data_IF_979717387198
#
_entry.id   IF_979717387198
#
_cell.length_a   1.000
_cell.length_b   1.000
_cell.length_c   1.000
_cell.angle_alpha   90.00
_cell.angle_beta   90.00
_cell.angle_gamma   90.00
#
_symmetry.space_group_name_H-M   'P 1'
#
loop_
_entity.id
_entity.type
_entity.pdbx_description
1 polymer ?
#
# COMPACT_ATOMS: atom_id res chain seq x y z
N UNK A 1 13.01 -3.24 -8.81
CA UNK A 1 14.25 -3.77 -9.89
C UNK A 1 14.08 -3.27 -11.07
N UNK A 2 14.80 -2.93 -11.95
CA UNK A 2 15.14 -2.74 -13.46
C UNK A 2 15.65 -4.44 -13.98
N UNK A 3 14.78 -4.44 -15.18
CA UNK A 3 15.21 -6.25 -15.99
C UNK A 3 17.01 -5.93 -16.34
N UNK A 4 17.60 -4.87 -15.95
CA UNK A 4 19.27 -5.03 -16.31
C UNK A 4 19.65 -4.99 -14.96
N UNK A 5 18.74 -5.62 -13.38
CA UNK A 5 20.13 -5.33 -12.59
C UNK A 5 20.42 -4.19 -11.69
N UNK A 6 20.46 -3.17 -12.11
CA UNK A 6 20.17 -1.98 -11.26
C UNK A 6 19.45 -1.73 -10.34
N UNK A 7 19.90 -1.57 -9.43
CA UNK A 7 19.30 -0.92 -8.15
C UNK A 7 18.13 0.20 -8.30
N UNK A 8 17.19 0.46 -8.67
CA UNK A 8 15.84 1.18 -8.66
C UNK A 8 15.37 1.33 -7.36
N UNK A 9 15.86 2.19 -6.60
CA UNK A 9 15.18 2.41 -5.68
C UNK A 9 13.91 3.64 -5.97
N UNK A 10 13.56 3.76 -6.46
CA UNK A 10 12.42 4.49 -6.86
C UNK A 10 11.07 3.92 -6.22
N UNK A 11 10.63 2.62 -5.78
CA UNK A 11 9.78 1.79 -4.83
C UNK A 11 10.04 2.25 -3.73
N UNK A 12 10.98 2.14 -2.59
CA UNK A 12 11.42 2.74 -0.96
C UNK A 12 11.40 4.10 -0.96
N UNK A 13 12.42 4.52 -2.12
CA UNK A 13 12.35 6.31 -1.65
C UNK A 13 11.15 6.71 -1.57
N UNK A 14 9.56 6.49 -2.15
CA UNK A 14 8.32 7.04 -1.66
C UNK A 14 8.50 6.94 0.07
N UNK A 15 8.08 5.36 0.51
CA UNK A 15 7.62 5.06 1.48
C UNK A 15 8.73 6.12 2.31
N UNK A 16 10.36 5.65 2.00
CA UNK A 16 11.10 6.44 3.37
C UNK A 16 11.12 8.00 3.03
N UNK A 17 10.82 8.85 2.39
CA UNK A 17 10.58 10.42 2.24
C UNK A 17 9.41 10.55 2.76
N UNK A 18 8.44 9.91 2.43
CA UNK A 18 6.83 10.00 3.65
C UNK A 18 7.43 10.05 5.13
N UNK A 19 7.85 8.80 5.44
CA UNK A 19 8.42 8.13 6.72
C UNK A 19 9.25 9.67 7.64
N UNK A 20 10.16 9.89 7.00
CA UNK A 20 10.60 11.06 7.33
C UNK A 20 10.49 12.13 7.22
N UNK A 21 9.33 12.68 6.79
CA UNK A 21 8.40 13.69 6.72
C UNK A 21 7.45 13.54 8.15
N UNK A 22 6.58 12.65 7.93
CA UNK A 22 6.24 11.87 9.18
C UNK A 22 6.83 12.22 10.41
N UNK A 23 8.41 12.17 10.82
CA UNK A 23 9.20 12.26 11.52
C UNK A 23 9.87 13.70 12.25
N UNK A 24 9.40 14.49 11.04
CA UNK A 24 9.66 15.81 11.18
C UNK A 24 8.45 16.48 11.97
N UNK A 25 7.16 16.21 11.30
CA UNK A 25 6.05 16.74 11.71
C UNK A 25 5.65 16.26 13.28
N UNK A 26 5.90 15.00 13.51
CA UNK A 26 6.02 14.77 15.38
C UNK A 26 7.14 15.59 15.50
N UNK A 27 8.00 15.91 15.51
CA UNK A 27 9.24 16.29 15.90
C UNK A 27 8.55 17.81 16.43
N UNK A 28 7.69 18.12 15.68
CA UNK A 28 7.14 19.76 15.28
C UNK A 28 5.85 19.75 16.75
N UNK A 29 5.94 18.91 17.12
CA UNK A 29 4.61 18.15 18.50
C UNK A 29 3.47 18.66 17.35
N UNK A 30 3.11 18.15 16.53
CA UNK A 30 2.13 17.98 15.29
C UNK A 30 1.52 16.59 15.35
N UNK A 31 0.67 16.38 15.85
CA UNK A 31 -0.29 15.34 16.47
C UNK A 31 -1.26 14.41 15.20
N UNK A 32 -1.82 15.49 14.98
CA UNK A 32 -2.88 15.82 13.82
C UNK A 32 -1.88 15.73 12.21
N UNK A 33 -2.19 14.62 11.74
CA UNK A 33 -1.62 14.53 10.01
C UNK A 33 -1.83 14.14 9.02
N UNK A 34 -1.71 14.06 7.64
CA UNK A 34 -1.90 12.86 6.76
C UNK A 34 -0.53 13.50 5.94
N UNK A 35 0.19 12.71 5.61
CA UNK A 35 0.86 13.09 4.50
C UNK A 35 0.80 11.88 3.23
N UNK A 36 0.92 12.35 2.21
CA UNK A 36 0.86 11.33 0.79
C UNK A 36 1.87 11.52 -0.48
N UNK A 37 2.43 10.66 -0.72
CA UNK A 37 2.94 10.75 -2.47
C UNK A 37 2.92 9.75 -2.92
N UNK A 38 1.96 9.68 -4.41
CA UNK A 38 1.83 8.77 -5.35
C UNK A 38 1.65 7.47 -5.05
N UNK A 39 0.07 7.61 -4.01
CA UNK A 39 -0.66 6.65 -3.35
C UNK A 39 -0.36 6.12 -2.09
N UNK A 40 0.85 6.51 -1.56
CA UNK A 40 1.24 6.00 -0.27
C UNK A 40 1.22 7.01 0.88
N UNK A 41 0.44 6.40 2.13
CA UNK A 41 0.11 7.63 2.86
C UNK A 41 0.70 6.69 4.52
N UNK A 42 1.06 8.10 4.99
CA UNK A 42 0.92 8.47 6.56
C UNK A 42 0.33 9.29 7.43
N UNK A 43 -0.66 8.60 7.93
CA UNK A 43 -1.17 9.09 8.75
C UNK A 43 -1.20 9.83 10.32
N UNK A 44 -1.99 10.14 11.34
CA UNK A 44 -1.65 10.31 12.33
C UNK A 44 -2.81 11.32 13.25
N UNK A 45 -3.68 11.00 14.06
CA UNK A 45 -4.55 11.56 14.90
C UNK A 45 -5.71 11.66 14.27
N UNK A 46 -6.66 13.36 13.84
CA UNK A 46 -7.65 12.85 13.44
C UNK A 46 -7.72 14.32 12.20
N UNK A 47 -8.63 14.31 11.54
CA UNK A 47 -8.55 15.62 10.58
C UNK A 47 -9.73 16.66 11.50
N UNK A 48 -9.23 17.90 10.57
CA UNK A 48 -9.85 19.14 11.33
C UNK A 48 -11.12 19.11 11.59
N UNK A 49 -11.96 17.77 11.02
CA UNK A 49 -13.72 18.02 11.65
C UNK A 49 -13.72 17.26 13.09
N UNK A 50 -12.39 16.36 13.70
CA UNK A 50 -12.73 15.63 14.38
C UNK A 50 -12.78 14.19 14.43
N UNK A 51 -12.48 13.69 13.14
CA UNK A 51 -12.82 12.30 12.90
C UNK A 51 -11.46 11.64 12.70
N UNK A 52 -11.46 10.53 12.33
CA UNK A 52 -10.53 9.68 11.69
C UNK A 52 -10.13 9.76 10.13
N UNK A 53 -8.84 9.65 9.88
CA UNK A 53 -8.24 9.94 8.37
C UNK A 53 -8.80 9.05 7.64
N UNK A 54 -9.17 9.07 6.98
CA UNK A 54 -9.86 7.63 5.88
C UNK A 54 -9.28 7.73 4.87
N UNK A 55 -8.82 6.66 3.84
CA UNK A 55 -8.16 6.64 2.94
C UNK A 55 -8.82 5.67 1.80
N UNK A 56 -9.19 6.08 0.81
CA UNK A 56 -10.02 5.09 -0.27
C UNK A 56 -8.97 4.60 -1.03
N UNK A 57 -9.34 3.39 -1.55
CA UNK A 57 -8.96 2.12 -2.12
C UNK A 57 -9.69 2.35 -3.47
N UNK A 58 -8.77 2.61 -5.13
CA UNK A 58 -9.26 3.18 -6.33
C UNK A 58 -9.72 1.62 -6.59
N UNK A 59 -10.82 1.79 -7.25
CA UNK A 59 -11.14 0.54 -8.11
C UNK A 59 -9.80 0.68 -9.53
N UNK A 60 -9.13 -0.39 -10.14
CA UNK A 60 -8.35 -0.68 -10.57
C UNK A 60 -8.50 -0.62 -11.81
N UNK A 61 -9.43 -0.51 -12.12
CA UNK A 61 -10.47 -0.80 -13.42
C UNK A 61 -10.91 0.12 -13.70
N UNK A 62 -11.91 1.00 -12.68
CA UNK A 62 -12.42 2.40 -13.31
C UNK A 62 -11.74 3.55 -12.18
N UNK A 63 -10.69 4.24 -12.58
CA UNK A 63 -9.58 5.07 -11.36
C UNK A 63 -10.69 5.86 -10.73
N UNK A 64 -11.72 6.40 -11.27
CA UNK A 64 -12.68 7.78 -10.52
C UNK A 64 -13.45 6.77 -9.34
N UNK A 65 -13.52 5.39 -9.14
CA UNK A 65 -14.61 4.63 -7.93
C UNK A 65 -13.34 4.31 -6.81
N UNK A 66 -14.03 4.30 -5.97
CA UNK A 66 -13.31 4.19 -4.39
C UNK A 66 -14.07 2.56 -4.34
N UNK A 67 -13.40 1.42 -4.57
CA UNK A 67 -13.59 -0.02 -3.61
C UNK A 67 -13.89 -0.29 -2.36
N UNK A 68 -13.52 0.57 -1.80
CA UNK A 68 -12.99 0.23 -0.19
C UNK A 68 -12.54 1.95 0.74
N UNK A 69 -13.07 1.73 1.45
CA UNK A 69 -12.11 2.55 2.56
C UNK A 69 -11.83 1.93 3.74
N UNK A 70 -10.42 2.72 4.26
CA UNK A 70 -9.90 2.31 5.47
C UNK A 70 -9.41 3.18 5.92
N UNK A 71 -9.35 3.19 7.33
CA UNK A 71 -9.10 4.07 8.91
C UNK A 71 -7.75 3.95 9.38
N UNK A 72 -6.72 3.96 8.70
CA UNK A 72 -5.43 4.00 9.11
C UNK A 72 -5.11 3.85 10.61
N UNK A 73 -5.72 5.04 11.40
CA UNK A 73 -5.11 4.89 12.93
C UNK A 73 -3.87 5.06 12.98
N UNK A 74 -2.92 6.15 12.13
CA UNK A 74 -1.85 5.87 12.56
C UNK A 74 -0.80 4.93 12.05
N UNK A 75 -1.13 3.95 11.10
CA UNK A 75 -0.38 3.12 10.52
C UNK A 75 -0.33 3.41 8.93
N UNK A 76 1.02 3.20 8.28
CA UNK A 76 0.55 3.17 6.70
C UNK A 76 -0.26 2.62 6.14
N UNK A 77 -0.16 3.18 4.67
CA UNK A 77 -0.81 2.57 3.57
C UNK A 77 0.15 2.52 2.71
N UNK A 78 -0.22 1.64 2.03
CA UNK A 78 0.81 1.64 0.57
C UNK A 78 0.22 0.76 -0.52
N UNK A 79 0.05 1.39 -1.64
CA UNK A 79 -0.81 0.42 -2.75
C UNK A 79 0.23 0.12 -4.09
N UNK A 80 0.82 -0.99 -4.30
CA UNK A 80 0.99 -1.78 -5.74
C UNK A 80 0.28 -2.10 -6.57
N UNK A 81 0.25 -1.52 -8.09
CA UNK A 81 -0.50 -1.91 -8.69
C UNK A 81 -0.17 -1.69 -10.65
N UNK A 82 -0.48 -2.18 -11.24
CA UNK A 82 -0.43 -2.38 -12.84
C UNK A 82 -1.10 -0.84 -13.15
N UNK A 83 -2.08 -0.54 -12.45
CA UNK A 83 -2.92 0.73 -13.21
C UNK A 83 -2.13 2.07 -12.77
N UNK A 84 -1.54 1.78 -11.99
CA UNK A 84 -0.73 3.61 -11.68
C UNK A 84 0.61 3.62 -12.75
N UNK A 85 1.03 3.20 -13.11
CA UNK A 85 2.18 3.10 -13.55
C UNK A 85 2.68 2.32 -14.91
N UNK A 86 1.89 1.62 -15.18
CA UNK A 86 1.92 -0.08 -16.15
C UNK A 86 2.39 -0.71 -15.69
N UNK A 87 3.39 -2.12 -16.15
CA UNK A 87 4.32 -3.25 -15.54
C UNK A 87 5.32 -2.37 -15.40
N UNK A 88 5.53 -2.54 -14.26
CA UNK A 88 6.95 -1.86 -13.78
C UNK A 88 7.27 -2.58 -12.44
N UNK A 89 6.42 -3.52 -11.93
CA UNK A 89 6.44 -4.75 -10.97
C UNK A 89 7.29 -5.93 -11.33
N UNK A 90 8.01 -6.55 -11.39
CA UNK A 90 8.40 -7.92 -12.06
C UNK A 90 8.94 -8.68 -10.71
N UNK A 91 8.36 -10.52 -11.32
CA UNK A 91 8.66 -11.28 -10.22
C UNK A 91 10.41 -11.64 -10.74
N UNK A 92 11.38 -11.19 -9.23
CA UNK A 92 12.40 -11.55 -9.37
C UNK A 92 13.26 -13.01 -9.64
N UNK A 93 12.37 -13.69 -9.82
CA UNK A 93 12.69 -15.83 -9.70
C UNK A 93 11.79 -15.81 -10.95
N UNK A 94 11.10 -14.83 -11.79
CA UNK A 94 10.69 -15.80 -13.04
C UNK A 94 10.29 -14.75 -14.25
N UNK A 95 11.54 -13.35 -14.41
CA UNK A 95 11.80 -12.22 -14.97
C UNK A 95 11.38 -12.23 -16.27
N UNK A 96 10.73 -13.11 -17.14
CA UNK A 96 10.15 -13.14 -18.38
C UNK A 96 8.75 -13.26 -18.08
N UNK A 97 8.39 -13.69 -17.27
CA UNK A 97 6.96 -13.71 -16.80
C UNK A 97 5.66 -12.99 -16.45
N UNK A 98 5.66 -11.41 -16.97
CA UNK A 98 4.52 -11.17 -16.19
C UNK A 98 3.46 -11.35 -15.28
N UNK A 99 3.44 -10.53 -14.43
CA UNK A 99 1.89 -10.83 -13.22
C UNK A 99 0.78 -10.34 -13.50
N UNK A 100 0.49 -11.36 -14.12
CA UNK A 100 -1.08 -10.71 -14.95
C UNK A 100 -2.12 -11.58 -14.12
N UNK A 101 -2.02 -11.84 -13.00
CA UNK A 101 -3.23 -12.40 -12.61
C UNK A 101 -3.83 -11.62 -10.98
N UNK A 102 -2.95 -10.95 -10.57
CA UNK A 102 -3.43 -10.01 -10.04
C UNK A 102 -3.05 -8.45 -10.43
N UNK A 103 -4.27 -7.50 -10.35
CA UNK A 103 -4.10 -5.74 -10.59
C UNK A 103 -3.74 -4.89 -9.71
N UNK A 104 -4.13 -5.06 -8.48
CA UNK A 104 -3.63 -4.21 -7.07
C UNK A 104 -3.75 -5.03 -5.75
N UNK A 105 -2.45 -4.77 -5.18
CA UNK A 105 -2.17 -4.64 -3.93
C UNK A 105 -2.33 -4.03 -2.76
N UNK A 106 -3.18 -3.66 -2.20
CA UNK A 106 -2.79 -2.31 -1.00
C UNK A 106 -2.60 -3.23 0.20
N UNK A 107 -1.53 -2.54 1.46
CA UNK A 107 -0.86 -3.18 2.52
C UNK A 107 -1.07 -2.17 3.24
N UNK A 108 -1.50 -2.17 4.79
CA UNK A 108 -1.25 -1.76 6.34
C UNK A 108 -0.78 -2.02 6.66
N UNK A 109 0.35 -1.31 7.65
CA UNK A 109 1.63 -1.29 8.25
C UNK A 109 1.86 -0.73 9.27
N UNK A 110 2.82 -0.71 10.22
CA UNK A 110 3.41 -0.04 11.39
C UNK A 110 3.44 1.62 10.98
N UNK A 111 4.27 1.47 9.72
CA UNK A 111 4.22 2.92 8.55
C UNK A 111 4.67 2.99 7.78
N UNK A 112 4.64 3.81 6.30
CA UNK A 112 4.37 3.85 5.26
C UNK A 112 5.72 3.04 4.96
N UNK A 113 6.92 3.10 5.24
CA UNK A 113 7.95 2.20 4.99
C UNK A 113 7.72 0.84 4.80
N UNK A 114 6.99 0.42 5.92
CA UNK A 114 6.94 -0.77 5.88
C UNK A 114 5.95 -1.58 5.23
N UNK A 115 4.21 -0.78 4.79
CA UNK A 115 3.54 -0.95 4.22
C UNK A 115 3.79 -1.04 2.45
N UNK A 116 5.44 -0.12 2.02
CA UNK A 116 5.22 0.05 0.79
C UNK A 116 6.10 -1.09 0.55
N UNK A 117 6.95 -1.50 1.29
CA UNK A 117 8.32 -2.71 0.82
C UNK A 117 7.15 -3.87 0.94
N UNK A 118 6.42 -4.52 1.84
CA UNK A 118 5.80 -5.26 1.78
C UNK A 118 4.36 -5.35 0.67
N UNK A 119 4.11 -4.34 0.24
CA UNK A 119 3.07 -4.31 -1.21
C UNK A 119 3.60 -4.43 -2.64
N UNK A 120 4.85 -3.85 -2.59
CA UNK A 120 5.82 -4.35 -3.54
C UNK A 120 6.81 -5.71 -3.63
N UNK A 121 7.25 -6.29 -2.61
CA UNK A 121 7.08 -7.57 -2.63
C UNK A 121 5.93 -8.48 -2.90
N UNK A 122 4.79 -8.33 -2.39
CA UNK A 122 3.81 -9.14 -2.06
C UNK A 122 3.44 -9.12 -3.94
N UNK A 123 3.45 -7.84 -3.88
CA UNK A 123 3.03 -7.91 -5.46
C UNK A 123 3.20 -8.82 -6.67
N UNK A 124 4.68 -8.58 -6.15
CA UNK A 124 5.63 -9.52 -7.00
C UNK A 124 5.57 -11.19 -6.78
N UNK A 125 4.97 -11.58 -5.89
CA UNK A 125 4.21 -12.55 -5.98
C UNK A 125 3.16 -13.35 -6.18
N UNK A 126 2.20 -12.18 -7.38
CA UNK A 126 0.53 -12.21 -7.64
C UNK A 126 -0.20 -12.84 -6.74
N UNK A 127 -0.95 -13.95 -7.22
CA UNK A 127 -1.79 -14.50 -6.20
C UNK A 127 -1.70 -15.08 -5.11
N UNK A 128 0.15 -15.65 -4.55
CA UNK A 128 0.47 -15.79 -3.17
C UNK A 128 0.44 -14.77 -2.33
N UNK A 129 1.01 -13.29 -2.77
CA UNK A 129 0.98 -11.86 -2.23
C UNK A 129 0.16 -11.81 -0.97
N UNK A 130 -1.11 -12.16 -1.08
CA UNK A 130 -2.14 -12.05 -0.32
C UNK A 130 -1.71 -13.03 1.05
N UNK A 131 -1.96 -14.00 0.80
CA UNK A 131 -1.30 -15.11 1.54
C UNK A 131 0.21 -15.24 2.34
N UNK A 132 0.96 -14.51 1.60
CA UNK A 132 2.67 -13.70 2.59
C UNK A 132 2.24 -12.81 3.27
N UNK A 133 1.03 -11.82 2.84
CA UNK A 133 0.60 -10.77 3.48
C UNK A 133 -0.04 -11.33 5.12
N UNK A 134 -1.10 -12.06 5.07
CA UNK A 134 -1.87 -13.27 6.06
C UNK A 134 -0.71 -13.39 7.04
N UNK A 135 0.37 -14.40 6.70
CA UNK A 135 1.37 -14.90 7.26
C UNK A 135 2.11 -13.73 7.97
N UNK A 136 2.49 -12.50 7.72
CA UNK A 136 3.63 -11.26 8.38
C UNK A 136 2.78 -10.61 9.36
N UNK A 137 3.22 -10.74 10.81
CA UNK A 137 2.29 -10.11 12.07
C UNK A 137 3.08 -8.86 11.59
N UNK A 138 1.46 -8.09 11.95
CA UNK A 138 1.36 -6.18 11.68
C UNK A 138 0.83 -5.92 10.89
N UNK A 139 1.04 -6.82 9.66
CA UNK A 139 0.24 -6.25 8.51
C UNK A 139 -0.56 -6.67 7.90
N UNK A 140 -1.66 -6.17 7.12
CA UNK A 140 -2.73 -6.18 6.37
C UNK A 140 -3.08 -6.04 5.12
N UNK A 141 -3.87 -6.42 4.27
CA UNK A 141 -3.71 -6.52 2.96
C UNK A 141 -5.51 -6.29 2.08
N UNK A 142 -5.34 -6.10 1.27
CA UNK A 142 -6.14 -5.82 0.66
C UNK A 142 -5.78 -6.50 -1.10
N UNK A 143 -6.01 -7.68 -1.46
CA UNK A 143 -5.72 -7.74 -3.46
C UNK A 143 -7.27 -7.86 -4.17
N UNK A 144 -6.77 -6.97 -5.37
CA UNK A 144 -7.86 -6.84 -6.47
C UNK A 144 -6.75 -8.01 -7.29
N UNK A 145 -7.98 -9.25 -7.79
CA UNK A 145 -7.61 -9.77 -9.21
C UNK A 145 -7.82 -9.61 -10.55
N UNK A 146 -7.04 -10.20 -11.63
CA UNK A 146 -7.33 -9.89 -12.66
C UNK A 146 -9.09 -10.18 -13.05
N UNK A 147 -9.88 -11.06 -12.56
CA UNK A 147 -10.99 -11.04 -12.59
C UNK A 147 -12.28 -10.30 -11.72
N UNK A 148 -11.79 -9.11 -11.28
CA UNK A 148 -12.01 -8.58 -10.24
C UNK A 148 -12.71 -8.68 -8.67
N UNK A 149 -12.04 -9.74 -8.24
CA UNK A 149 -12.39 -10.48 -7.22
C UNK A 149 -11.47 -9.49 -6.29
N UNK A 150 -11.97 -9.32 -4.84
CA UNK A 150 -10.89 -8.71 -3.97
C UNK A 150 -10.94 -9.90 -3.22
N UNK A 151 -9.97 -10.09 -2.33
CA UNK A 151 -9.76 -10.82 -1.21
C UNK A 151 -8.54 -10.00 -0.21
N UNK A 152 -9.61 -10.14 1.14
CA UNK A 152 -8.75 -8.96 2.22
C UNK A 152 -7.93 -10.21 2.98
N UNK A 153 -6.98 -9.53 3.96
CA UNK A 153 -6.48 -10.53 4.91
C UNK A 153 -7.46 -10.92 5.87
N UNK A 154 -7.37 -11.86 7.07
CA UNK A 154 -8.26 -11.84 8.09
C UNK A 154 -8.62 -10.91 8.91
N UNK A 155 -7.45 -10.04 9.20
CA UNK A 155 -7.82 -8.66 9.91
C UNK A 155 -8.05 -7.49 9.59
N UNK A 156 -8.12 -7.29 8.18
CA UNK A 156 -8.30 -6.06 7.35
C UNK A 156 -9.73 -5.66 7.73
N UNK A 157 -10.84 -6.54 7.88
CA UNK A 157 -11.82 -5.50 8.29
C UNK A 157 -11.16 -4.32 9.85
N UNK A 158 -10.89 -4.55 10.48
CA UNK A 158 -10.83 -3.93 11.41
C UNK A 158 -10.29 -2.09 11.02
N UNK A 159 -10.07 -2.03 10.15
CA UNK A 159 -9.67 -0.94 9.28
C UNK A 159 -10.44 -0.41 8.48
N UNK A 160 -11.83 -1.23 8.59
CA UNK A 160 -13.00 -0.94 7.72
C UNK A 160 -13.87 -0.22 9.03
N UNK A 161 -13.75 -0.12 10.08
CA UNK A 161 -14.46 0.55 10.97
C UNK A 161 -13.65 2.07 11.55
N UNK A 162 -14.37 3.18 11.62
CA UNK A 162 -13.88 4.48 12.25
C UNK A 162 -14.39 4.46 13.78
#
# INVERSE_FOLDING_TARGET
HRPDGALDPSGIVKGWAIRNAAEIVRRADVGDFFIEAGGDIQSCGRNASGRDWSVGIRNPFHTDEIVKVVFPHGHGVATSGTYARGQHIYNPHAVHEPISDIVSLTVIGSNVLEADRFATAAFAMGRDGILFIEQTPGLEGYLIDSNRRATPTSGFGAFCQS
#
